data_IF_309409317749
#
_entry.id   IF_309409317749
#
_cell.length_a   1.000
_cell.length_b   1.000
_cell.length_c   1.000
_cell.angle_alpha   90.00
_cell.angle_beta   90.00
_cell.angle_gamma   90.00
#
_symmetry.space_group_name_H-M   'P 1'
#
loop_
_entity.id
_entity.type
_entity.pdbx_description
1 polymer ?
#
# COMPACT_ATOMS: atom_id res chain seq x y z
N UNK A 1 30.25 25.84 26.72
CA UNK A 1 28.86 26.42 25.70
C UNK A 1 28.38 24.57 24.87
N UNK A 2 27.13 24.16 25.22
CA UNK A 2 26.69 23.82 24.55
C UNK A 2 26.35 24.37 23.28
N UNK A 3 26.71 24.22 22.28
CA UNK A 3 25.82 24.47 21.21
C UNK A 3 24.42 23.98 20.85
N UNK A 4 23.25 24.56 20.96
CA UNK A 4 22.03 24.10 20.82
C UNK A 4 22.10 23.46 19.24
N UNK A 5 22.68 22.21 19.11
CA UNK A 5 22.17 21.29 17.82
C UNK A 5 21.04 20.97 17.52
N UNK A 6 20.53 22.52 16.77
CA UNK A 6 18.84 21.97 16.25
C UNK A 6 19.23 21.20 15.14
N UNK A 7 18.71 20.04 15.43
CA UNK A 7 18.76 18.54 14.13
C UNK A 7 18.22 19.41 13.41
N UNK A 8 18.75 19.02 11.49
CA UNK A 8 17.84 19.94 10.69
C UNK A 8 16.15 19.09 9.99
N UNK A 9 16.09 17.92 10.64
CA UNK A 9 15.16 17.22 10.40
C UNK A 9 14.71 16.46 11.56
N UNK A 10 12.78 16.11 11.93
CA UNK A 10 12.36 15.41 12.75
C UNK A 10 12.90 14.05 12.68
N UNK A 11 13.56 13.11 11.87
CA UNK A 11 14.23 12.17 11.55
C UNK A 11 15.27 12.53 12.00
N UNK A 12 16.21 13.23 12.12
CA UNK A 12 17.83 14.11 12.07
C UNK A 12 17.93 12.80 13.04
N UNK A 13 19.56 12.27 13.67
CA UNK A 13 19.89 11.90 14.69
C UNK A 13 21.34 11.71 14.79
N UNK A 14 21.49 11.83 16.19
CA UNK A 14 23.13 11.55 16.44
C UNK A 14 23.66 9.90 17.28
N UNK A 15 24.68 9.74 17.07
CA UNK A 15 24.69 8.64 17.44
C UNK A 15 26.10 8.10 18.35
N UNK A 16 26.48 8.41 19.23
CA UNK A 16 27.82 8.10 19.94
C UNK A 16 27.72 7.05 20.46
N UNK A 17 28.72 5.99 20.41
CA UNK A 17 29.29 4.74 20.74
C UNK A 17 30.47 4.82 21.46
N UNK A 18 30.43 4.83 22.54
CA UNK A 18 32.09 4.47 23.40
C UNK A 18 32.51 3.11 23.88
N UNK A 19 33.20 2.98 24.51
CA UNK A 19 33.31 1.62 25.80
C UNK A 19 32.55 1.57 26.72
N UNK A 20 32.03 3.12 27.55
CA UNK A 20 31.33 2.85 28.58
C UNK A 20 30.07 3.49 28.42
N UNK A 21 29.60 4.07 26.93
CA UNK A 21 27.83 4.51 26.63
C UNK A 21 27.50 4.22 24.86
N UNK A 22 26.56 4.05 25.19
CA UNK A 22 25.70 3.73 24.15
C UNK A 22 24.75 4.97 23.74
N UNK A 23 24.81 6.55 23.37
CA UNK A 23 23.40 7.23 23.13
C UNK A 23 23.19 8.11 22.09
N UNK A 24 22.06 7.82 22.30
CA UNK A 24 21.36 8.32 20.44
C UNK A 24 20.40 9.98 20.93
N UNK A 25 20.75 10.64 20.27
CA UNK A 25 19.72 11.55 20.52
C UNK A 25 18.73 12.46 19.30
N UNK A 26 18.01 12.50 19.30
CA UNK A 26 17.00 12.87 18.20
C UNK A 26 16.10 13.80 19.05
N UNK A 27 15.46 14.50 17.93
CA UNK A 27 14.32 15.53 18.35
C UNK A 27 13.23 15.13 18.33
N UNK A 28 12.85 14.01 17.80
CA UNK A 28 11.29 13.35 17.51
C UNK A 28 11.82 11.68 17.73
N UNK A 29 10.45 11.05 18.06
CA UNK A 29 10.35 9.59 18.08
C UNK A 29 11.07 8.77 16.63
N UNK A 30 10.85 9.28 15.49
CA UNK A 30 10.90 8.83 14.39
C UNK A 30 12.76 9.04 14.23
N UNK A 31 13.61 10.27 14.70
CA UNK A 31 14.71 10.05 14.66
C UNK A 31 15.36 8.82 15.54
N UNK A 32 14.90 9.10 17.24
CA UNK A 32 15.30 7.80 17.93
C UNK A 32 15.38 6.45 17.00
N UNK A 33 14.07 5.94 16.77
CA UNK A 33 14.21 5.12 16.08
C UNK A 33 14.98 4.65 14.50
N UNK A 34 15.40 5.66 13.87
CA UNK A 34 16.76 5.39 12.83
C UNK A 34 17.55 5.40 13.51
N UNK A 35 18.01 6.01 14.72
CA UNK A 35 19.07 5.97 15.50
C UNK A 35 19.53 4.67 15.75
N UNK A 36 18.24 3.62 16.50
CA UNK A 36 18.24 2.13 16.55
C UNK A 36 18.41 1.49 15.52
N UNK A 37 18.24 1.72 14.29
CA UNK A 37 17.91 1.26 13.29
C UNK A 37 19.57 1.05 12.77
N UNK A 38 20.47 2.26 12.94
CA UNK A 38 21.84 2.39 12.26
C UNK A 38 22.32 1.23 13.32
N UNK A 39 21.95 1.80 14.95
CA UNK A 39 22.76 0.82 15.69
C UNK A 39 22.61 -0.57 15.63
N UNK A 40 21.78 -1.24 15.12
CA UNK A 40 21.43 -2.56 14.91
C UNK A 40 22.52 -3.25 13.69
N UNK A 41 22.79 -1.99 12.88
CA UNK A 41 23.58 -2.61 11.46
C UNK A 41 24.79 -2.28 11.91
N UNK A 42 24.96 -1.84 13.16
CA UNK A 42 26.76 -1.77 13.08
C UNK A 42 27.25 -3.01 14.09
N UNK A 43 26.16 -3.44 14.50
CA UNK A 43 25.95 -4.76 15.44
C UNK A 43 26.49 -5.96 14.58
N UNK A 44 28.20 -6.24 15.08
CA UNK A 44 28.98 -7.80 14.34
C UNK A 44 28.70 -8.62 15.31
N UNK A 45 28.52 -9.70 15.14
CA UNK A 45 28.39 -11.23 15.80
C UNK A 45 30.19 -11.33 16.83
N UNK A 46 29.89 -11.34 17.85
CA UNK A 46 31.49 -11.62 18.22
C UNK A 46 31.85 -12.92 18.80
N UNK A 47 31.10 -13.90 18.83
CA UNK A 47 31.02 -15.32 19.24
C UNK A 47 30.16 -15.45 19.88
N UNK A 48 29.67 -16.92 20.65
CA UNK A 48 28.61 -17.26 21.46
C UNK A 48 27.29 -16.46 21.57
N UNK A 49 26.36 -16.03 21.00
CA UNK A 49 25.24 -14.75 21.63
C UNK A 49 25.48 -13.59 21.80
N UNK A 50 27.03 -13.01 21.61
CA UNK A 50 27.55 -11.85 21.95
C UNK A 50 27.49 -10.90 20.33
N UNK A 51 27.68 -9.60 20.90
CA UNK A 51 27.60 -8.62 19.70
C UNK A 51 28.91 -7.72 19.89
N UNK A 52 29.33 -6.89 19.25
CA UNK A 52 30.44 -6.00 19.52
C UNK A 52 29.99 -4.72 18.06
N UNK A 53 30.40 -3.55 18.84
CA UNK A 53 30.05 -2.63 18.23
C UNK A 53 31.54 -1.71 18.60
N UNK A 54 31.82 -1.43 16.73
CA UNK A 54 33.17 -0.30 16.88
C UNK A 54 32.61 0.67 17.83
N UNK A 55 33.07 1.87 18.24
CA UNK A 55 33.34 3.30 18.65
C UNK A 55 33.31 4.03 17.32
N UNK A 56 32.21 4.78 17.78
CA UNK A 56 31.57 5.88 16.57
C UNK A 56 31.08 7.59 16.95
N UNK A 57 31.14 8.35 16.45
CA UNK A 57 30.65 9.26 16.20
C UNK A 57 29.62 9.47 14.97
N UNK A 58 28.17 9.48 14.58
CA UNK A 58 27.18 9.20 13.51
C UNK A 58 26.78 10.86 14.12
N UNK A 59 26.35 11.89 12.63
CA UNK A 59 25.30 12.76 12.33
C UNK A 59 24.63 11.98 11.77
N UNK A 60 23.63 12.09 11.59
CA UNK A 60 22.69 11.30 10.36
C UNK A 60 21.43 12.58 10.27
N UNK A 61 21.04 12.61 9.09
CA UNK A 61 19.95 13.25 8.25
C UNK A 61 19.15 12.43 6.75
N UNK A 62 18.22 12.67 6.48
CA UNK A 62 17.53 12.02 5.78
C UNK A 62 17.64 13.27 4.94
N UNK A 63 18.30 12.66 3.57
CA UNK A 63 18.29 13.47 2.20
C UNK A 63 16.82 14.03 1.84
N UNK A 64 15.78 12.85 1.80
CA UNK A 64 14.60 13.36 0.88
C UNK A 64 14.27 12.80 2.21
N UNK A 65 12.89 13.89 2.47
CA UNK A 65 11.82 13.48 3.56
C UNK A 65 10.30 12.81 3.33
N UNK A 66 10.63 12.25 1.84
CA UNK A 66 9.93 11.00 0.98
C UNK A 66 10.89 9.72 0.88
N UNK A 67 10.60 8.92 1.26
CA UNK A 67 11.53 7.32 0.79
C UNK A 67 10.29 6.41 0.80
N UNK A 68 9.98 5.82 -0.43
CA UNK A 68 8.78 5.55 -0.47
C UNK A 68 9.19 4.21 -1.14
N UNK A 69 8.66 2.91 -0.96
CA UNK A 69 8.22 1.90 -1.84
C UNK A 69 6.58 1.36 -1.93
N UNK A 70 6.55 0.91 -3.26
CA UNK A 70 5.38 0.84 -3.99
C UNK A 70 5.02 -1.19 -3.83
N UNK A 71 4.16 -1.50 -3.14
CA UNK A 71 3.76 -3.10 -3.01
C UNK A 71 2.90 -3.40 -4.06
N UNK A 72 2.09 -3.91 -5.33
CA UNK A 72 1.40 -4.27 -6.19
C UNK A 72 0.87 -5.61 -4.85
N UNK A 73 -0.39 -5.45 -4.55
CA UNK A 73 -1.21 -6.70 -3.95
C UNK A 73 -1.96 -7.07 -4.67
N UNK A 74 -2.16 -6.37 -6.02
CA UNK A 74 -3.76 -6.88 -6.77
C UNK A 74 -3.26 -7.86 -7.76
N UNK A 75 -2.12 -7.61 -8.81
CA UNK A 75 -1.97 -9.02 -9.48
C UNK A 75 -1.22 -9.94 -8.75
N UNK A 76 -0.96 -10.04 -7.39
CA UNK A 76 -0.65 -10.79 -6.46
C UNK A 76 -0.91 -11.09 -5.36
N UNK A 77 -1.97 -11.49 -4.57
CA UNK A 77 -2.69 -11.36 -3.41
C UNK A 77 -1.45 -11.52 -1.87
N UNK A 78 -1.12 -10.67 -1.67
CA UNK A 78 -0.49 -10.99 0.00
C UNK A 78 -0.77 -10.95 1.21
N UNK A 79 -0.35 -11.76 1.87
CA UNK A 79 -0.93 -11.92 3.48
C UNK A 79 -0.62 -10.23 4.05
N UNK A 80 -1.18 -10.48 5.17
CA UNK A 80 -0.96 -9.09 6.21
C UNK A 80 0.42 -9.31 6.82
N UNK A 81 0.39 -10.69 7.27
CA UNK A 81 2.05 -11.54 8.15
C UNK A 81 3.55 -10.70 6.53
N UNK A 82 3.09 -10.92 5.37
CA UNK A 82 4.04 -10.56 4.44
C UNK A 82 4.03 -8.98 4.23
N UNK A 83 3.04 -8.34 4.16
CA UNK A 83 3.08 -6.73 4.38
C UNK A 83 4.02 -6.23 5.62
N UNK A 84 3.47 -7.20 7.04
CA UNK A 84 4.43 -6.39 8.37
C UNK A 84 6.07 -7.03 7.97
N UNK A 85 6.65 -8.05 7.09
CA UNK A 85 7.80 -8.37 7.03
C UNK A 85 8.27 -7.30 6.09
N UNK A 86 7.36 -7.27 4.84
CA UNK A 86 7.75 -5.65 4.51
C UNK A 86 8.24 -4.27 5.21
N UNK A 87 7.43 -4.23 5.88
CA UNK A 87 7.36 -3.08 7.12
C UNK A 87 8.54 -3.04 7.84
N UNK A 88 8.78 -4.16 8.43
CA UNK A 88 10.04 -4.54 8.94
C UNK A 88 11.87 -3.99 7.91
N UNK A 89 11.58 -4.89 6.52
CA UNK A 89 13.09 -4.45 6.07
C UNK A 89 12.79 -2.88 5.73
N UNK A 90 11.36 -2.12 5.14
CA UNK A 90 11.60 -1.27 4.81
C UNK A 90 11.79 -0.19 6.08
N UNK A 91 11.40 -0.09 7.38
CA UNK A 91 12.44 0.06 8.43
C UNK A 91 12.97 -0.17 8.84
N UNK A 92 14.29 -0.88 8.67
CA UNK A 92 15.54 -1.38 8.63
C UNK A 92 16.22 -0.33 7.49
N UNK A 93 15.78 -0.01 5.81
CA UNK A 93 16.43 0.59 5.90
C UNK A 93 15.78 2.03 5.75
N UNK A 94 15.34 2.81 6.87
CA UNK A 94 14.42 4.12 7.36
C UNK A 94 13.86 4.40 5.88
N UNK A 95 13.01 3.81 5.11
CA UNK A 95 11.88 4.02 4.59
C UNK A 95 10.88 4.42 5.30
N UNK A 96 10.28 5.32 4.89
CA UNK A 96 9.25 5.80 5.63
C UNK A 96 7.98 6.06 4.39
N UNK A 97 7.42 5.27 4.05
CA UNK A 97 6.32 5.72 3.30
C UNK A 97 5.79 4.05 2.55
N UNK A 98 4.55 3.26 2.74
CA UNK A 98 4.74 2.31 1.70
C UNK A 98 3.62 2.31 0.57
N UNK A 99 3.55 2.76 -0.56
CA UNK A 99 2.39 2.42 -1.08
C UNK A 99 2.04 1.37 -1.16
N UNK A 100 0.24 1.15 -0.61
CA UNK A 100 -0.20 -0.28 -1.22
C UNK A 100 -1.14 -0.22 -2.51
N UNK A 101 -1.02 -0.99 -3.36
CA UNK A 101 -1.36 -0.62 -4.89
C UNK A 101 -2.88 -1.82 -4.38
N UNK A 102 -4.49 -1.61 -4.08
CA UNK A 102 -4.52 -2.42 -3.86
C UNK A 102 -5.93 -2.72 -4.70
N UNK A 103 -6.17 -2.45 -5.54
CA UNK A 103 -6.72 -2.38 -6.42
C UNK A 103 -6.37 -2.13 -7.65
N UNK A 104 -6.81 -3.15 -9.10
CA UNK A 104 -6.59 -3.53 -10.19
C UNK A 104 -7.05 -4.77 -11.25
N UNK A 105 -7.02 -5.00 -12.04
CA UNK A 105 -7.66 -5.84 -13.24
C UNK A 105 -7.68 -7.15 -12.60
N UNK A 106 -6.53 -7.49 -11.85
CA UNK A 106 -6.40 -8.83 -11.36
C UNK A 106 -7.27 -9.42 -9.85
N UNK A 107 -7.09 -7.81 -9.53
CA UNK A 107 -8.10 -8.08 -8.04
C UNK A 107 -8.07 -7.08 -7.14
N UNK A 108 -9.47 -6.96 -6.55
CA UNK A 108 -9.42 -6.15 -5.73
C UNK A 108 -9.25 -6.79 -4.32
N UNK A 109 -8.55 -5.65 -3.66
CA UNK A 109 -8.29 -6.25 -2.31
C UNK A 109 -8.59 -5.79 -0.93
N UNK A 110 -9.42 -4.77 -0.70
CA UNK A 110 -9.74 -4.13 0.30
C UNK A 110 -11.77 -4.37 0.40
N UNK A 111 -11.47 -4.73 2.03
CA UNK A 111 -13.24 -4.26 1.94
C UNK A 111 -13.93 -2.92 2.14
N UNK A 112 -14.46 -3.31 1.22
CA UNK A 112 -15.72 -2.14 1.25
C UNK A 112 -17.01 -2.75 1.73
N UNK A 113 -17.56 -2.26 3.36
CA UNK A 113 -18.72 -2.54 3.34
C UNK A 113 -20.14 -2.30 2.77
N UNK A 114 -19.58 -1.25 1.82
CA UNK A 114 -21.15 -1.19 0.79
C UNK A 114 -21.34 -2.01 -0.17
N UNK A 115 -20.11 -2.25 -0.83
CA UNK A 115 -19.87 -3.02 -2.13
C UNK A 115 -19.35 -4.58 -1.52
N UNK A 116 -20.26 -5.86 -0.89
CA UNK A 116 -19.80 -6.73 -1.02
C UNK A 116 -18.99 -7.81 -1.87
N UNK A 117 -19.57 -7.63 -3.15
CA UNK A 117 -18.88 -8.06 -4.43
C UNK A 117 -17.54 -7.89 -5.18
N UNK A 118 -17.00 -6.61 -4.11
CA UNK A 118 -16.05 -6.29 -4.17
C UNK A 118 -14.83 -7.82 -3.67
N UNK A 119 -15.26 -8.20 -2.63
CA UNK A 119 -14.54 -8.83 -1.71
C UNK A 119 -14.97 -10.18 -2.23
N UNK A 120 -16.47 -10.83 -2.41
CA UNK A 120 -16.78 -11.92 -2.56
C UNK A 120 -16.69 -12.12 -3.84
N UNK A 121 -16.32 -11.60 -4.63
CA UNK A 121 -16.27 -11.82 -6.29
C UNK A 121 -14.62 -11.37 -7.06
N UNK A 122 -14.79 -9.70 -7.16
CA UNK A 122 -13.92 -9.11 -7.95
C UNK A 122 -12.30 -9.13 -7.10
N UNK A 123 -12.44 -10.41 -6.02
CA UNK A 123 -11.47 -10.57 -4.74
C UNK A 123 -10.30 -11.83 -5.50
N UNK A 124 -11.24 -12.53 -6.18
CA UNK A 124 -10.87 -14.27 -6.90
C UNK A 124 -10.73 -14.43 -8.22
N UNK A 125 -9.70 -15.09 -8.67
CA UNK A 125 -9.99 -15.77 -9.79
C UNK A 125 -9.57 -17.27 -10.20
N UNK A 126 -9.96 -17.95 -11.06
CA UNK A 126 -9.25 -19.18 -10.89
C UNK A 126 -7.78 -19.40 -11.10
N UNK A 127 -7.14 -18.50 -11.78
CA UNK A 127 -5.65 -18.53 -12.44
C UNK A 127 -4.84 -18.02 -11.39
N UNK A 128 -3.74 -18.55 -10.69
CA UNK A 128 -2.98 -18.51 -9.50
C UNK A 128 -2.29 -17.37 -9.98
N UNK A 129 -1.61 -17.80 -11.61
CA UNK A 129 -0.63 -16.52 -11.61
C UNK A 129 -1.35 -15.23 -12.57
N UNK A 130 -1.06 -14.31 -12.35
CA UNK A 130 -1.11 -12.86 -13.53
C UNK A 130 -1.28 -13.51 -14.96
N UNK A 131 -0.17 -14.17 -15.68
CA UNK A 131 -0.16 -14.50 -16.55
C UNK A 131 -0.91 -15.51 -17.25
N UNK A 132 -1.44 -16.57 -16.20
CA UNK A 132 -2.00 -17.58 -16.51
C UNK A 132 -3.92 -16.36 -16.72
N UNK A 133 -4.14 -15.70 -15.65
CA UNK A 133 -5.46 -15.44 -16.07
C UNK A 133 -5.47 -14.45 -17.18
N UNK A 134 -4.42 -13.41 -17.32
CA UNK A 134 -4.63 -12.88 -18.36
C UNK A 134 -4.59 -13.24 -19.94
N UNK A 135 -3.82 -14.54 -20.31
CA UNK A 135 -4.16 -15.19 -21.45
C UNK A 135 -5.41 -16.20 -21.14
N UNK A 136 -6.04 -16.39 -19.71
CA UNK A 136 -7.09 -17.37 -19.77
C UNK A 136 -8.31 -16.83 -19.39
N UNK A 137 -8.73 -15.36 -20.31
CA UNK A 137 -9.88 -14.66 -21.03
C UNK A 137 -10.14 -14.05 -19.65
N UNK A 138 -9.71 -13.77 -18.01
CA UNK A 138 -9.62 -12.66 -17.12
C UNK A 138 -11.05 -12.99 -16.72
N UNK A 139 -11.35 -14.12 -15.81
CA UNK A 139 -12.43 -14.64 -15.00
C UNK A 139 -12.47 -14.26 -13.72
N UNK A 140 -13.35 -13.56 -13.07
CA UNK A 140 -13.84 -14.06 -11.83
C UNK A 140 -14.51 -14.71 -11.31
N UNK A 141 -14.22 -15.11 -10.21
CA UNK A 141 -15.00 -16.72 -9.37
C UNK A 141 -15.71 -16.04 -7.98
N UNK A 142 -16.52 -16.40 -7.33
CA UNK A 142 -16.87 -16.57 -6.36
C UNK A 142 -15.65 -17.19 -5.38
N UNK A 143 -15.31 -16.90 -3.57
CA UNK A 143 -14.42 -17.37 -2.86
C UNK A 143 -14.75 -18.73 -2.71
N UNK A 144 -16.14 -19.05 -2.80
CA UNK A 144 -16.61 -20.00 -2.36
C UNK A 144 -16.36 -21.36 -3.47
N UNK A 145 -15.87 -20.82 -4.80
CA UNK A 145 -15.77 -22.10 -5.91
C UNK A 145 -14.48 -22.40 -5.59
N UNK A 146 -14.30 -24.06 -5.95
CA UNK A 146 -13.12 -24.47 -5.49
C UNK A 146 -12.09 -24.22 -6.49
N UNK A 147 -10.98 -24.11 -5.95
CA UNK A 147 -9.77 -23.92 -6.66
C UNK A 147 -9.62 -22.14 -7.20
N UNK A 148 -10.48 -21.58 -6.36
CA UNK A 148 -10.47 -20.20 -6.55
C UNK A 148 -8.93 -19.48 -5.68
N UNK A 149 -8.13 -18.66 -6.72
CA UNK A 149 -7.21 -17.78 -5.87
C UNK A 149 -7.51 -16.29 -5.99
N UNK A 150 -7.43 -16.05 -4.92
CA UNK A 150 -7.28 -14.55 -4.18
C UNK A 150 -7.21 -13.95 -2.86
N UNK A 151 -7.98 -13.11 -2.48
CA UNK A 151 -7.73 -12.42 -0.84
C UNK A 151 -7.91 -11.17 -1.13
N UNK A 152 -8.34 -10.55 0.01
CA UNK A 152 -8.56 -9.62 0.56
C UNK A 152 -8.23 -8.97 1.51
N UNK A 153 -7.97 -7.64 2.73
CA UNK A 153 -7.97 -7.31 3.52
C UNK A 153 -9.06 -6.64 4.28
N UNK A 154 -9.68 -7.66 5.17
CA UNK A 154 -10.63 -6.85 6.14
C UNK A 154 -10.30 -5.36 6.62
N UNK A 155 -11.16 -4.57 6.90
CA UNK A 155 -10.94 -3.28 7.52
C UNK A 155 -10.08 -3.13 8.66
N UNK A 156 -10.50 -4.51 9.33
CA UNK A 156 -9.46 -4.64 10.29
C UNK A 156 -7.90 -5.48 10.14
N UNK A 157 -8.17 -5.83 9.06
CA UNK A 157 -6.62 -6.36 8.48
C UNK A 157 -5.65 -5.09 8.30
N UNK A 158 -6.27 -4.24 7.61
CA UNK A 158 -5.89 -2.84 7.42
C UNK A 158 -5.64 -2.08 8.72
N UNK A 159 -6.30 -2.03 9.68
CA UNK A 159 -6.15 -1.31 10.80
C UNK A 159 -5.07 -2.01 11.90
N UNK A 160 -4.77 -3.13 11.97
CA UNK A 160 -3.33 -3.95 12.23
C UNK A 160 -2.18 -3.53 11.42
N UNK A 161 -2.29 -3.69 9.81
CA UNK A 161 -1.73 -3.40 9.34
C UNK A 161 -0.78 -1.82 9.58
N UNK A 162 -1.88 -1.10 9.42
CA UNK A 162 -1.35 0.96 9.83
C UNK A 162 -0.70 0.46 11.27
N UNK A 163 -1.50 0.07 12.45
CA UNK A 163 -0.91 0.46 13.48
C UNK A 163 0.65 -0.07 13.86
N UNK A 164 0.43 -1.53 12.83
CA UNK A 164 2.37 -1.90 12.78
C UNK A 164 2.77 -1.18 11.96
N UNK A 165 2.85 -0.32 11.40
CA UNK A 165 3.22 0.50 10.04
C UNK A 165 3.60 1.66 11.52
N UNK A 166 2.70 2.79 11.34
CA UNK A 166 2.86 3.50 12.84
C UNK A 166 3.88 3.45 13.77
N UNK A 167 3.96 1.96 14.43
CA UNK A 167 5.19 2.12 15.38
C UNK A 167 6.39 2.06 14.34
N UNK A 168 6.51 1.79 13.64
CA UNK A 168 8.11 1.79 12.60
C UNK A 168 7.85 2.91 11.79
N UNK A 169 7.15 4.10 12.12
CA UNK A 169 7.26 5.01 11.19
C UNK A 169 6.65 5.66 10.43
N UNK A 170 6.20 4.22 9.57
CA UNK A 170 5.92 4.28 7.82
C UNK A 170 4.49 4.64 8.12
N UNK A 171 4.57 5.78 7.16
CA UNK A 171 3.08 5.82 6.61
C UNK A 171 2.98 4.90 5.44
N UNK A 172 1.50 4.49 5.18
CA UNK A 172 0.63 3.87 4.58
C UNK A 172 -0.05 4.44 3.43
N UNK A 173 0.22 4.32 2.35
CA UNK A 173 -0.62 5.18 1.32
C UNK A 173 -1.28 4.25 0.29
N UNK A 174 -2.54 4.54 0.31
CA UNK A 174 -3.58 3.34 -0.19
C UNK A 174 -3.69 4.12 -1.81
N UNK A 175 -3.66 3.41 -2.80
CA UNK A 175 -4.00 3.20 -4.23
C UNK A 175 -5.78 2.91 -4.44
N UNK A 176 -6.06 3.77 -4.97
CA UNK A 176 -7.61 2.87 -5.31
C UNK A 176 -7.64 3.36 -6.99
N UNK A 177 -7.51 2.61 -7.98
CA UNK A 177 -7.51 2.14 -9.60
C UNK A 177 -8.81 3.28 -10.14
N UNK A 178 -8.50 4.24 -10.80
CA UNK A 178 -9.58 5.06 -11.66
C UNK A 178 -9.33 6.00 -12.47
N UNK A 179 -10.01 5.86 -13.15
CA UNK A 179 -10.74 5.25 -14.05
C UNK A 179 -10.92 3.88 -14.96
N UNK A 180 -9.63 3.94 -15.18
CA UNK A 180 -8.60 2.17 -15.60
C UNK A 180 -8.62 1.11 -14.96
N UNK A 181 -7.90 0.10 -15.04
CA UNK A 181 -7.23 -0.79 -14.35
C UNK A 181 -8.60 -1.56 -13.36
N UNK A 182 -10.15 -1.01 -13.98
CA UNK A 182 -11.36 -1.52 -12.81
C UNK A 182 -11.93 -2.98 -13.61
N UNK A 183 -11.58 -3.39 -14.38
CA UNK A 183 -12.25 -4.75 -14.87
C UNK A 183 -12.55 -5.61 -13.81
N UNK A 184 -12.44 -5.97 -12.61
CA UNK A 184 -12.81 -6.54 -11.12
C UNK A 184 -13.99 -6.04 -10.79
N UNK A 185 -13.91 -4.62 -10.63
CA UNK A 185 -15.14 -3.59 -10.47
C UNK A 185 -16.20 -3.83 -11.37
N UNK A 186 -16.07 -3.93 -12.71
CA UNK A 186 -16.69 -3.77 -13.62
C UNK A 186 -17.68 -5.15 -14.16
N UNK A 187 -16.68 -6.57 -13.86
CA UNK A 187 -17.24 -7.58 -13.68
C UNK A 187 -18.24 -7.65 -12.47
N UNK A 188 -17.89 -7.05 -11.51
CA UNK A 188 -19.27 -7.18 -10.53
C UNK A 188 -20.58 -6.20 -10.17
N UNK A 189 -19.89 -5.21 -10.83
CA UNK A 189 -21.13 -3.73 -11.12
C UNK A 189 -20.66 -3.66 -12.71
N UNK A 190 -21.46 -4.04 -13.50
CA UNK A 190 -21.39 -3.57 -14.98
C UNK A 190 -21.93 -2.59 -15.06
N UNK A 191 -23.13 -2.31 -14.38
CA UNK A 191 -23.97 -0.71 -14.65
C UNK A 191 -22.69 0.21 -14.58
N UNK A 192 -21.27 0.21 -13.51
CA UNK A 192 -20.60 1.53 -13.96
C UNK A 192 -20.14 1.23 -15.47
N UNK A 193 -20.10 0.78 -16.20
CA UNK A 193 -19.14 0.69 -17.65
C UNK A 193 -19.77 1.44 -18.30
N UNK A 194 -19.84 1.48 -19.52
CA UNK A 194 -20.24 2.45 -20.63
C UNK A 194 -21.54 0.99 -21.43
N UNK A 195 -20.45 -0.52 -21.52
CA UNK A 195 -21.48 -0.84 -21.88
C UNK A 195 -22.76 -1.33 -21.17
N UNK A 196 -22.89 -1.37 -19.98
CA UNK A 196 -23.24 -2.03 -19.50
C UNK A 196 -23.42 -3.23 -19.02
N UNK A 197 -22.68 -4.54 -19.26
CA UNK A 197 -22.09 -5.71 -19.54
C UNK A 197 -20.72 -6.46 -18.86
N UNK A 198 -20.97 -7.06 -17.91
CA UNK A 198 -19.26 -7.53 -17.65
C UNK A 198 -18.48 -8.15 -18.64
N UNK A 199 -17.24 -7.79 -18.36
CA UNK A 199 -16.01 -8.09 -19.46
C UNK A 199 -15.41 -7.34 -20.70
N UNK A 200 -16.64 -6.06 -20.84
CA UNK A 200 -16.73 -5.69 -21.76
C UNK A 200 -16.29 -4.58 -22.36
N UNK A 201 -15.82 -3.85 -20.88
CA UNK A 201 -14.87 -2.68 -20.48
C UNK A 201 -13.46 -3.08 -19.61
N UNK A 202 -12.99 -2.02 -19.71
CA UNK A 202 -11.77 -2.31 -18.37
C UNK A 202 -12.25 -0.70 -17.50
N UNK A 203 -12.64 0.61 -18.21
CA UNK A 203 -12.71 1.85 -17.38
C UNK A 203 -14.08 2.02 -17.24
N UNK A 204 -13.93 2.60 -16.44
CA UNK A 204 -15.35 2.85 -15.72
C UNK A 204 -15.83 4.50 -16.40
N UNK A 205 -17.41 4.36 -16.75
CA UNK A 205 -18.66 5.28 -17.68
C UNK A 205 -18.20 6.11 -17.04
N UNK A 206 -17.12 7.45 -17.38
CA UNK A 206 -17.23 8.76 -16.72
C UNK A 206 -18.55 9.88 -16.99
N UNK A 207 -19.44 9.39 -17.75
CA UNK A 207 -20.57 9.61 -18.24
C UNK A 207 -22.02 9.39 -16.94
N UNK A 208 -21.94 8.64 -16.34
CA UNK A 208 -22.79 7.61 -15.37
C UNK A 208 -22.37 8.36 -13.85
N UNK A 209 -23.65 9.04 -13.09
CA UNK A 209 -23.50 9.56 -12.09
C UNK A 209 -23.44 8.27 -11.41
N UNK A 210 -23.76 7.02 -11.60
CA UNK A 210 -23.56 6.41 -10.21
C UNK A 210 -22.31 5.20 -10.39
N UNK A 211 -21.38 5.79 -11.07
CA UNK A 211 -19.91 5.93 -11.10
C UNK A 211 -19.43 6.56 -9.98
N UNK A 212 -19.91 7.44 -10.13
CA UNK A 212 -18.97 9.45 -9.18
C UNK A 212 -20.00 8.37 -7.79
N UNK A 213 -21.40 8.35 -7.86
CA UNK A 213 -21.55 7.95 -6.52
C UNK A 213 -20.84 6.48 -5.97
N UNK A 214 -20.59 5.31 -7.02
CA UNK A 214 -19.72 4.17 -6.43
C UNK A 214 -18.68 5.10 -6.15
N UNK A 215 -17.62 5.35 -6.62
CA UNK A 215 -16.18 6.17 -6.25
C UNK A 215 -16.57 6.85 -5.04
N UNK A 216 -17.20 7.52 -4.78
CA UNK A 216 -17.57 8.66 -3.49
C UNK A 216 -17.83 7.86 -2.36
N UNK A 217 -18.64 6.97 -2.51
CA UNK A 217 -18.51 5.64 -1.38
C UNK A 217 -17.28 4.89 -0.72
N UNK A 218 -16.12 4.41 -1.89
CA UNK A 218 -15.42 3.63 -1.70
C UNK A 218 -14.39 4.57 -1.40
N UNK A 219 -14.00 5.81 -1.56
CA UNK A 219 -12.91 6.45 -0.99
C UNK A 219 -13.84 7.14 -0.07
N UNK A 220 -14.41 7.25 0.46
CA UNK A 220 -15.03 7.90 1.91
C UNK A 220 -15.15 6.09 2.52
N UNK A 221 -15.31 5.51 2.78
CA UNK A 221 -14.34 4.33 3.65
C UNK A 221 -12.71 4.30 3.60
N UNK A 222 -12.33 4.44 2.66
CA UNK A 222 -10.85 4.25 2.38
C UNK A 222 -10.40 6.13 3.86
N UNK A 223 -10.78 6.62 3.32
CA UNK A 223 -10.88 8.40 4.27
C UNK A 223 -10.92 7.67 5.52
N UNK A 224 -11.80 7.20 5.90
CA UNK A 224 -12.10 6.83 7.40
C UNK A 224 -11.27 5.78 8.10
N UNK A 225 -10.91 4.94 7.08
CA UNK A 225 -9.52 3.44 7.70
C UNK A 225 -8.13 4.31 6.89
N UNK A 226 -7.84 5.05 6.16
CA UNK A 226 -6.45 5.36 6.48
C UNK A 226 -6.21 6.48 7.12
N UNK A 227 -5.46 6.58 7.81
CA UNK A 227 -4.76 7.74 8.34
C UNK A 227 -3.67 8.79 7.80
N UNK A 228 -3.47 8.38 6.04
CA UNK A 228 -2.57 9.06 5.40
C UNK A 228 -3.44 10.98 4.77
N UNK A 229 -1.85 11.44 4.46
CA UNK A 229 -2.55 12.78 3.95
C UNK A 229 -3.09 12.51 2.61
N UNK A 230 -2.81 11.93 1.47
CA UNK A 230 -2.63 11.40 0.58
C UNK A 230 -3.43 9.90 0.56
N UNK A 231 -4.57 10.05 -0.80
CA UNK A 231 -4.95 8.65 -1.56
C UNK A 231 -4.56 8.58 -2.76
N UNK A 232 -3.74 7.46 -3.57
CA UNK A 232 -3.52 7.33 -4.44
C UNK A 232 -4.70 6.97 -5.15
N UNK A 233 -4.90 8.08 -6.46
CA UNK A 233 -6.06 7.33 -7.35
C UNK A 233 -6.01 7.07 -8.54
N UNK A 234 -4.34 5.91 -8.73
CA UNK A 234 -3.90 5.65 -10.08
C UNK A 234 -4.43 6.32 -11.56
N UNK A 235 -5.01 6.59 -12.30
CA UNK A 235 -5.43 6.69 -13.34
C UNK A 235 -4.41 6.83 -14.86
N UNK A 236 -3.60 5.56 -14.94
CA UNK A 236 -3.26 5.35 -15.92
C UNK A 236 -3.53 4.74 -17.12
N UNK A 237 -3.02 4.44 -18.01
CA UNK A 237 -3.61 3.59 -19.02
C UNK A 237 -5.34 3.37 -19.10
N UNK A 238 -5.68 4.78 -19.12
CA UNK A 238 -7.61 4.74 -19.22
C UNK A 238 -7.55 4.84 -21.15
N UNK A 239 -8.05 3.62 -21.79
CA UNK A 239 -8.30 3.30 -22.92
C UNK A 239 -9.48 4.22 -24.03
N UNK A 240 -10.09 5.44 -23.36
CA UNK A 240 -11.04 6.23 -23.79
C UNK A 240 -11.62 5.60 -24.91
N UNK A 241 -11.64 4.47 -25.47
CA UNK A 241 -12.52 3.77 -26.83
C UNK A 241 -14.49 4.12 -26.51
N UNK A 242 -13.77 3.73 -25.32
CA UNK A 242 -16.14 3.23 -24.93
C UNK A 242 -16.30 4.52 -24.71
N UNK A 243 -15.43 5.64 -24.09
CA UNK A 243 -15.77 7.20 -23.87
C UNK A 243 -16.55 7.75 -25.38
N UNK A 244 -15.61 6.92 -25.93
CA UNK A 244 -16.18 8.22 -27.64
C UNK A 244 -17.60 7.93 -28.05
N UNK A 245 -17.58 6.30 -27.80
CA UNK A 245 -19.26 5.90 -28.23
C UNK A 245 -20.29 6.11 -27.28
N UNK A 246 -19.71 6.16 -26.22
CA UNK A 246 -20.70 6.19 -25.08
C UNK A 246 -22.03 7.46 -25.32
N UNK A 247 -22.86 7.71 -25.79
CA UNK A 247 -24.21 8.88 -24.92
C UNK A 247 -23.99 9.48 -24.25
N UNK A 248 -24.01 8.64 -23.16
CA UNK A 248 -23.93 9.01 -21.60
C UNK A 248 -22.55 10.20 -20.80
N UNK A 249 -21.03 9.68 -22.00
CA UNK A 249 -19.84 9.99 -21.95
C UNK A 249 -19.50 11.40 -22.81
N UNK A 250 -20.66 11.68 -23.69
CA UNK A 250 -20.57 12.52 -24.53
C UNK A 250 -21.64 13.59 -24.64
N UNK A 251 -22.35 13.96 -23.45
CA UNK A 251 -22.85 14.78 -23.10
C UNK A 251 -21.84 15.65 -21.87
#
# INVERSE_FOLDING_TARGET
TEKNHQLPSPESYTLSVTPQQILIRATSGAGLFYGVQTLLQLAQPSGAGSYSIASVEIEDTPRFAYRGLMLDVSRHFSTKEFIKKQIDALAYYKINRLHLHLTDAAGWRLEIKKYPLLTEFAAWRTDPTWKQWWNGGRKYVRFDVPGAYGGYYTQDDIREILEYARQHYITVIPEIEMPSHSEEVLAAYPQLSCSGEPYKNSDFCVGNEETFTFLENVLTEVMELFPSEYIHIGGDEAGKSAWKTCPKCQK
#
